data_IF_345707137476
#
_entry.id   IF_345707137476
#
_cell.length_a   1.000
_cell.length_b   1.000
_cell.length_c   1.000
_cell.angle_alpha   90.00
_cell.angle_beta   90.00
_cell.angle_gamma   90.00
#
_symmetry.space_group_name_H-M   'P 1'
#
loop_
_entity.id
_entity.type
_entity.pdbx_description
1 polymer ?
#
# COMPACT_ATOMS: atom_id res chain seq x y z
N UNK A 1 -0.11 0.63 20.17
CA UNK A 1 -0.50 -0.48 18.92
C UNK A 1 -1.61 -1.13 19.67
N UNK A 2 -2.51 -0.99 18.31
CA UNK A 2 -4.06 -1.44 18.62
C UNK A 2 -3.76 -2.87 17.68
N UNK A 3 -3.98 -4.16 17.93
CA UNK A 3 -4.02 -5.08 17.28
C UNK A 3 -5.61 -6.00 17.14
N UNK A 4 -6.02 -6.00 15.99
CA UNK A 4 -7.59 -6.68 15.20
C UNK A 4 -7.06 -8.03 15.15
N UNK A 5 -8.00 -8.96 15.67
CA UNK A 5 -7.60 -9.71 15.52
C UNK A 5 -8.84 -10.59 13.93
N UNK A 6 -8.69 -11.06 13.09
CA UNK A 6 -9.62 -11.53 11.98
C UNK A 6 -10.00 -13.28 12.17
N UNK A 7 -10.70 -13.59 12.25
CA UNK A 7 -11.40 -14.82 11.70
C UNK A 7 -10.94 -15.50 10.53
N UNK A 8 -10.82 -14.67 8.78
CA UNK A 8 -10.14 -15.28 7.85
C UNK A 8 -9.99 -14.04 6.65
N UNK A 9 -9.60 -14.63 6.14
CA UNK A 9 -9.34 -13.27 4.79
C UNK A 9 -10.69 -12.31 4.45
N UNK A 10 -11.60 -12.54 4.80
CA UNK A 10 -12.93 -12.05 4.19
C UNK A 10 -12.95 -10.75 5.76
N UNK A 11 -13.06 -11.63 6.47
CA UNK A 11 -12.96 -10.86 8.66
C UNK A 11 -11.92 -9.47 7.90
N UNK A 12 -10.43 -10.28 7.75
CA UNK A 12 -10.17 -9.32 7.86
C UNK A 12 -9.79 -7.72 7.06
N UNK A 13 -10.39 -8.68 5.39
CA UNK A 13 -10.24 -7.26 4.45
C UNK A 13 -11.70 -6.36 4.83
N UNK A 14 -12.66 -6.88 5.51
CA UNK A 14 -13.77 -6.01 6.08
C UNK A 14 -13.26 -5.16 6.99
N UNK A 15 -12.32 -5.54 7.75
CA UNK A 15 -11.83 -4.51 9.15
C UNK A 15 -10.78 -3.81 8.85
N UNK A 16 -10.14 -3.93 7.61
CA UNK A 16 -8.98 -2.93 7.10
C UNK A 16 -10.08 -1.98 6.49
N UNK A 17 -10.89 -2.61 5.39
CA UNK A 17 -11.63 -1.54 4.69
C UNK A 17 -12.66 -0.60 5.84
N UNK A 18 -12.73 -0.93 7.05
CA UNK A 18 -13.62 -0.12 8.31
C UNK A 18 -12.61 0.60 8.31
N UNK A 19 -10.94 0.40 8.33
CA UNK A 19 -10.19 2.03 8.98
C UNK A 19 -9.97 2.64 7.73
N UNK A 20 -9.82 2.54 7.15
CA UNK A 20 -9.96 3.27 5.55
C UNK A 20 -11.00 3.96 5.53
N UNK A 21 -12.51 3.54 5.24
CA UNK A 21 -13.62 3.99 5.30
C UNK A 21 -13.46 5.65 6.34
N UNK A 22 -13.34 5.04 7.33
CA UNK A 22 -13.58 6.15 8.55
C UNK A 22 -12.28 7.29 8.30
N UNK A 23 -11.26 7.12 7.58
CA UNK A 23 -10.40 7.66 7.30
C UNK A 23 -11.07 8.48 6.22
N UNK A 24 -11.50 8.23 5.06
CA UNK A 24 -12.25 9.08 4.01
C UNK A 24 -13.36 9.68 4.54
N UNK A 25 -14.16 9.02 5.53
CA UNK A 25 -15.46 9.69 5.85
C UNK A 25 -15.31 10.83 6.94
N UNK A 26 -13.89 10.75 7.58
CA UNK A 26 -13.71 12.19 8.97
C UNK A 26 -12.85 12.93 8.10
N UNK A 27 -11.97 12.55 6.90
CA UNK A 27 -11.38 13.85 6.18
C UNK A 27 -11.40 13.40 4.85
N UNK A 28 -12.30 13.78 3.93
CA UNK A 28 -12.77 13.38 2.78
C UNK A 28 -11.44 14.02 1.65
N UNK A 29 -10.65 14.80 1.79
CA UNK A 29 -9.40 15.30 1.00
C UNK A 29 -8.28 14.58 2.00
N UNK A 30 -7.83 13.13 2.16
CA UNK A 30 -7.10 12.62 2.82
C UNK A 30 -6.22 12.07 2.03
N UNK A 31 -4.93 11.95 2.29
CA UNK A 31 -3.85 11.46 1.19
C UNK A 31 -3.52 9.70 2.15
N UNK A 32 -4.19 8.25 1.04
CA UNK A 32 -4.36 7.77 1.56
C UNK A 32 -3.14 6.60 0.97
N UNK A 33 -2.26 6.01 1.60
CA UNK A 33 -0.98 4.87 1.31
C UNK A 33 -1.91 3.96 1.03
N UNK A 34 -1.71 3.23 -0.67
CA UNK A 34 -2.24 2.09 -0.55
C UNK A 34 -1.25 1.12 -0.91
N UNK A 35 -1.68 -0.36 -0.71
CA UNK A 35 -0.54 -1.49 -1.10
C UNK A 35 -0.68 -2.60 -2.57
N UNK A 36 -0.17 -2.75 -2.91
CA UNK A 36 -0.57 -4.17 -4.28
C UNK A 36 -0.53 -5.63 -3.76
N UNK A 37 -0.83 -6.29 -4.59
CA UNK A 37 -0.67 -7.95 -4.27
C UNK A 37 -2.12 -8.21 -4.03
N UNK A 38 -1.92 -9.53 -3.57
CA UNK A 38 -3.56 -10.39 -3.14
C UNK A 38 -4.15 -10.37 -1.99
N UNK A 39 -3.21 -9.36 -1.23
CA UNK A 39 -4.54 -9.52 0.20
C UNK A 39 -5.02 -8.33 0.29
N UNK A 40 -4.42 -7.23 -0.15
CA UNK A 40 -5.57 -6.24 -0.04
C UNK A 40 -7.01 -6.05 -1.04
N UNK A 41 -6.95 -7.20 -1.81
CA UNK A 41 -7.92 -7.08 -2.59
C UNK A 41 -9.47 -6.90 -2.45
N UNK A 42 -9.55 -7.76 -1.31
CA UNK A 42 -10.57 -8.05 -0.64
C UNK A 42 -11.07 -6.68 0.20
N UNK A 43 -10.29 -5.68 0.32
CA UNK A 43 -10.57 -4.57 1.04
C UNK A 43 -10.52 -3.59 0.33
N UNK A 44 -10.14 -3.78 -0.98
CA UNK A 44 -10.55 -2.63 -2.23
C UNK A 44 -12.09 -3.13 -2.60
N UNK A 45 -11.98 -4.82 -2.91
CA UNK A 45 -13.78 -5.19 -3.17
C UNK A 45 -14.60 -4.35 -2.31
N UNK A 46 -14.73 -4.63 -0.93
CA UNK A 46 -15.41 -3.93 0.11
C UNK A 46 -15.44 -2.51 -0.13
N UNK A 47 -13.99 -1.62 -0.40
CA UNK A 47 -14.58 -0.03 -0.21
C UNK A 47 -15.49 0.01 -1.59
N UNK A 48 -15.14 -0.49 -2.75
CA UNK A 48 -16.34 -0.22 -3.87
C UNK A 48 -17.63 -0.57 -3.67
N UNK A 49 -17.75 -1.96 -2.04
CA UNK A 49 -19.31 -2.01 -2.68
C UNK A 49 -20.05 -1.04 -2.03
N UNK A 50 -19.39 -0.51 -0.50
CA UNK A 50 -19.52 0.71 -0.02
C UNK A 50 -19.81 1.73 -0.86
N UNK A 51 -19.07 2.04 -1.73
CA UNK A 51 -18.84 3.51 -2.72
C UNK A 51 -20.47 3.16 -3.50
N UNK A 52 -20.43 1.70 -4.61
CA UNK A 52 -22.09 1.47 -5.02
C UNK A 52 -23.16 1.88 -4.20
N UNK A 53 -23.00 1.26 -2.54
CA UNK A 53 -24.36 1.69 -2.01
C UNK A 53 -24.31 3.21 -1.80
N UNK A 54 -23.53 3.88 -2.19
CA UNK A 54 -23.82 5.68 -1.81
C UNK A 54 -22.76 5.93 -0.10
N UNK A 55 -22.05 4.75 0.40
CA UNK A 55 -21.54 4.93 1.81
C UNK A 55 -20.35 5.85 1.59
N UNK A 56 -19.77 5.82 0.65
CA UNK A 56 -18.44 6.41 0.80
C UNK A 56 -18.15 7.76 -0.58
N UNK A 57 -17.44 8.43 -0.36
CA UNK A 57 -17.00 9.29 -1.89
C UNK A 57 -15.39 9.13 -1.62
N UNK A 58 -15.21 9.00 -3.25
CA UNK A 58 -13.59 9.27 -3.41
C UNK A 58 -13.50 10.31 -4.11
N UNK A 59 -14.07 11.69 -4.19
CA UNK A 59 -13.95 12.16 -5.24
C UNK A 59 -12.71 13.57 -5.14
N UNK A 60 -12.49 13.37 -3.53
CA UNK A 60 -11.75 14.32 -2.93
C UNK A 60 -10.48 13.57 -2.83
N UNK A 61 -10.22 12.38 -2.55
CA UNK A 61 -9.39 11.40 -1.73
C UNK A 61 -7.65 11.63 -3.13
N UNK A 62 -6.82 11.86 -2.37
CA UNK A 62 -5.54 11.49 -3.22
C UNK A 62 -4.34 10.47 -2.39
N UNK A 63 -4.53 9.34 -3.77
CA UNK A 63 -3.36 7.79 -3.07
C UNK A 63 -1.93 8.12 -3.63
N UNK A 64 -1.41 7.35 -2.95
CA UNK A 64 -0.53 7.41 -3.50
C UNK A 64 0.54 5.88 -3.07
N UNK A 65 1.24 5.34 -3.77
CA UNK A 65 1.76 3.67 -3.78
C UNK A 65 2.89 4.03 -3.34
N UNK A 66 3.66 2.58 -2.53
CA UNK A 66 4.64 2.94 -2.51
C UNK A 66 5.58 2.66 -3.34
N UNK A 67 5.13 1.78 -4.33
CA UNK A 67 6.57 1.12 -5.05
C UNK A 67 5.49 0.69 -6.78
N UNK A 68 6.70 0.34 -7.87
CA UNK A 68 6.37 0.48 -9.20
C UNK A 68 7.61 -0.52 -9.64
N UNK A 69 7.41 -1.45 -10.46
CA UNK A 69 7.84 -2.27 -11.46
C UNK A 69 8.63 -1.28 -12.48
N UNK A 70 10.08 -1.09 -12.27
CA UNK A 70 11.05 -0.61 -13.27
C UNK A 70 10.84 -1.13 -14.62
N UNK A 71 10.70 -0.36 -15.60
CA UNK A 71 11.16 -0.65 -17.32
C UNK A 71 9.45 -1.15 -17.32
N UNK A 72 8.63 -1.27 -16.64
CA UNK A 72 7.13 -1.22 -17.43
C UNK A 72 6.26 0.06 -17.80
N UNK A 73 5.52 0.18 -18.49
CA UNK A 73 4.59 1.18 -18.68
C UNK A 73 3.72 1.34 -17.48
N UNK A 74 2.78 2.29 -17.44
CA UNK A 74 1.85 1.91 -16.35
C UNK A 74 0.70 0.94 -16.98
N UNK A 75 0.10 1.10 -18.57
CA UNK A 75 -0.58 0.46 -19.13
C UNK A 75 -0.43 -1.21 -19.13
N UNK A 76 0.81 -1.52 -19.08
CA UNK A 76 1.12 -2.93 -19.15
C UNK A 76 0.58 -3.95 -17.81
N UNK A 77 -0.05 -5.17 -17.81
CA UNK A 77 -0.27 -5.92 -17.17
C UNK A 77 -0.28 -5.95 -15.86
N UNK A 78 0.85 -5.89 -16.05
CA UNK A 78 1.69 -6.11 -14.77
C UNK A 78 2.27 -4.84 -14.09
N UNK A 79 1.99 -4.13 -14.44
CA UNK A 79 2.01 -2.80 -13.31
C UNK A 79 1.45 -2.46 -12.52
N UNK A 80 1.73 -1.77 -11.17
CA UNK A 80 0.67 -1.79 -9.80
C UNK A 80 0.07 -0.73 -10.52
N UNK A 81 0.22 0.48 -10.95
CA UNK A 81 -0.91 1.55 -11.72
C UNK A 81 -2.26 0.53 -12.27
N UNK A 82 -1.79 -0.69 -13.07
CA UNK A 82 -2.56 -1.47 -14.16
C UNK A 82 -3.40 -2.42 -12.74
N UNK A 83 -2.94 -2.64 -11.93
CA UNK A 83 -3.06 -3.64 -10.74
C UNK A 83 -4.40 -2.45 -9.93
N UNK A 84 -4.02 -1.74 -9.73
CA UNK A 84 -4.78 -0.44 -8.96
C UNK A 84 -6.33 0.17 -9.78
N UNK A 85 -5.62 0.01 -10.75
CA UNK A 85 -6.93 0.28 -11.63
C UNK A 85 -7.88 -0.06 -12.03
N UNK A 86 -7.20 -1.64 -11.90
CA UNK A 86 -8.65 -2.75 -12.30
C UNK A 86 -9.26 -3.16 -10.58
N UNK A 87 -8.72 -2.72 -9.57
CA UNK A 87 -9.14 -3.18 -8.51
C UNK A 87 -9.82 -2.12 -7.22
N UNK A 88 -9.26 -0.73 -8.02
CA UNK A 88 -9.77 0.30 -7.02
C UNK A 88 -10.49 1.31 -7.86
N UNK A 89 -9.37 1.82 -8.76
CA UNK A 89 -9.41 3.15 -9.39
C UNK A 89 -10.46 3.48 -10.59
N UNK A 90 -10.56 2.34 -11.63
CA UNK A 90 -11.83 2.26 -12.27
C UNK A 90 -12.96 2.52 -11.89
N UNK A 91 -13.10 1.75 -10.88
CA UNK A 91 -14.60 0.99 -9.78
C UNK A 91 -15.20 2.56 -8.70
N UNK A 92 -14.24 3.31 -8.80
CA UNK A 92 -15.40 4.70 -7.39
C UNK A 92 -14.82 5.89 -8.50
N UNK A 93 -15.19 6.93 -7.65
CA UNK A 93 -14.91 8.30 -8.16
C UNK A 93 -13.75 8.88 -7.72
N UNK A 94 -12.85 8.63 -8.13
CA UNK A 94 -11.15 8.70 -7.63
C UNK A 94 -10.64 10.04 -9.02
N UNK A 95 -10.84 11.14 -8.49
CA UNK A 95 -10.21 11.81 -9.85
C UNK A 95 -8.72 10.99 -10.36
N UNK A 96 -8.41 10.71 -11.54
CA UNK A 96 -7.48 10.33 -12.14
C UNK A 96 -5.68 11.22 -11.58
N UNK A 97 -5.97 11.97 -12.07
CA UNK A 97 -5.30 12.89 -11.21
C UNK A 97 -4.76 12.83 -9.86
N UNK A 98 -5.55 12.78 -8.95
CA UNK A 98 -5.29 12.51 -7.68
C UNK A 98 -4.84 11.25 -7.56
N UNK A 99 -4.19 9.89 -8.25
CA UNK A 99 -4.22 8.84 -8.10
C UNK A 99 -2.32 9.13 -8.52
N UNK A 100 -1.52 8.94 -7.35
CA UNK A 100 0.21 8.92 -7.38
C UNK A 100 0.80 7.55 -7.49
N UNK A 101 1.59 7.09 -8.32
CA UNK A 101 2.45 6.03 -8.31
C UNK A 101 4.04 6.17 -8.69
N UNK A 102 4.79 5.60 -8.20
CA UNK A 102 6.43 6.17 -9.10
C UNK A 102 6.21 5.83 -10.87
N UNK A 103 6.69 6.35 -11.75
CA UNK A 103 7.21 6.14 -12.78
C UNK A 103 7.88 5.01 -12.71
N UNK A 104 7.50 4.17 -13.44
CA UNK A 104 8.25 2.76 -14.45
C UNK A 104 9.20 2.39 -15.04
N UNK A 105 8.81 3.75 -15.96
CA UNK A 105 9.15 4.24 -17.14
C UNK A 105 10.37 5.00 -17.14
N UNK A 106 10.52 6.08 -15.50
CA UNK A 106 12.10 6.51 -15.82
C UNK A 106 13.09 5.54 -15.04
N UNK A 107 13.96 5.40 -16.21
CA UNK A 107 15.32 4.20 -15.95
C UNK A 107 16.02 5.06 -14.81
N UNK A 108 16.45 6.57 -14.53
CA UNK A 108 16.91 7.18 -13.53
C UNK A 108 16.45 7.08 -12.52
N UNK A 109 16.37 6.18 -11.56
CA UNK A 109 15.70 6.15 -10.34
C UNK A 109 16.32 6.96 -9.21
N UNK A 110 17.38 7.70 -9.31
CA UNK A 110 17.16 8.40 -8.20
C UNK A 110 16.67 10.08 -8.37
N UNK A 111 16.51 10.56 -9.92
CA UNK A 111 15.65 11.11 -10.02
C UNK A 111 14.42 11.16 -10.28
N UNK A 112 13.71 9.59 -10.54
CA UNK A 112 12.53 9.42 -9.79
C UNK A 112 11.95 9.27 -8.33
N UNK A 113 12.65 8.84 -7.49
CA UNK A 113 12.48 9.01 -5.98
C UNK A 113 12.65 10.61 -5.92
N UNK A 114 13.44 11.29 -6.03
CA UNK A 114 13.27 12.59 -5.81
C UNK A 114 11.85 13.22 -6.16
N UNK A 115 11.32 12.97 -7.69
CA UNK A 115 10.69 13.69 -8.17
C UNK A 115 9.02 12.95 -7.04
N UNK A 116 9.22 11.59 -6.96
CA UNK A 116 8.13 11.19 -5.96
C UNK A 116 8.18 11.60 -4.47
N UNK A 117 9.24 11.45 -4.01
CA UNK A 117 8.95 12.18 -2.69
C UNK A 117 8.64 13.45 -2.29
N UNK A 118 9.17 14.86 -3.43
CA UNK A 118 8.46 15.51 -3.77
C UNK A 118 7.35 15.63 -3.69
N UNK A 119 5.94 14.71 -4.65
CA UNK A 119 5.53 14.76 -4.50
C UNK A 119 4.42 14.49 -2.96
N UNK A 120 4.88 13.28 -2.42
CA UNK A 120 4.50 13.14 -0.66
C UNK A 120 4.58 14.32 -0.14
N UNK A 121 5.63 14.72 -0.09
CA UNK A 121 6.45 16.55 0.68
C UNK A 121 4.90 17.54 0.22
N UNK A 122 4.89 17.62 -1.23
CA UNK A 122 4.00 18.71 -0.80
C UNK A 122 2.20 18.24 -0.94
N UNK A 123 1.95 17.29 -0.51
CA UNK A 123 0.82 16.30 -0.21
C UNK A 123 0.97 16.75 1.65
N UNK A 124 1.74 17.30 1.74
CA UNK A 124 1.40 17.77 3.08
C UNK A 124 2.01 15.81 3.85
N UNK A 125 2.12 14.85 3.72
CA UNK A 125 2.47 13.86 3.69
C UNK A 125 1.10 12.82 3.86
N UNK A 126 1.29 11.37 3.97
CA UNK A 126 0.34 10.38 4.18
C UNK A 126 -0.87 10.19 5.13
N UNK A 127 -1.54 10.41 5.28
CA UNK A 127 -2.81 9.99 6.58
C UNK A 127 -2.78 8.97 7.33
N UNK A 128 -3.18 7.80 5.89
CA UNK A 128 -3.28 6.34 6.44
C UNK A 128 -2.39 5.77 5.24
N UNK A 129 -1.75 4.95 5.81
CA UNK A 129 -0.73 3.74 5.13
C UNK A 129 -1.74 2.01 4.93
N UNK A 130 -1.95 1.77 4.29
CA UNK A 130 -1.93 0.54 4.21
C UNK A 130 -0.47 -0.25 3.37
N UNK A 131 -0.45 -1.34 4.59
CA UNK A 131 0.85 -2.19 4.79
C UNK A 131 0.38 -3.51 4.64
N UNK A 132 1.40 -4.34 3.55
CA UNK A 132 1.42 -5.74 3.89
C UNK A 132 2.43 -6.11 4.09
N UNK A 133 2.53 -7.14 5.14
CA UNK A 133 4.01 -7.74 5.26
C UNK A 133 3.97 -9.17 5.05
N UNK A 134 4.73 -9.64 4.15
CA UNK A 134 5.09 -10.69 3.03
C UNK A 134 5.88 -11.57 4.54
N UNK A 135 5.61 -13.17 3.77
CA UNK A 135 5.93 -14.76 4.93
C UNK A 135 7.39 -14.39 5.37
N UNK A 136 8.80 -13.37 4.69
CA UNK A 136 9.54 -13.52 5.27
C UNK A 136 9.63 -12.11 5.63
N UNK A 137 8.85 -11.45 6.17
CA UNK A 137 8.69 -10.02 6.86
C UNK A 137 9.30 -9.01 6.11
N UNK A 138 9.04 -8.96 4.48
CA UNK A 138 9.46 -7.77 3.38
C UNK A 138 7.80 -6.50 3.70
N UNK A 139 8.77 -5.58 3.62
CA UNK A 139 7.24 -4.73 3.06
C UNK A 139 7.36 -4.07 1.77
N UNK A 140 6.49 -3.82 1.41
CA UNK A 140 6.72 -3.65 -0.23
C UNK A 140 7.57 -4.45 -1.18
N UNK A 141 8.64 -3.36 -1.47
CA UNK A 141 9.87 -4.12 -2.39
C UNK A 141 10.82 -4.18 -1.13
N UNK A 142 10.76 -3.84 0.20
CA UNK A 142 11.67 -3.66 1.60
C UNK A 142 12.33 -5.07 1.84
N UNK A 143 13.61 -5.36 1.43
CA UNK A 143 13.75 -7.59 2.23
C UNK A 143 13.98 -6.90 3.69
N UNK A 144 13.48 -7.86 4.82
CA UNK A 144 14.40 -7.81 6.21
C UNK A 144 15.91 -7.26 5.92
N UNK A 145 16.54 -6.68 6.60
CA UNK A 145 17.37 -6.03 6.64
C UNK A 145 17.94 -5.46 8.10
N UNK A 146 19.10 -4.99 8.40
CA UNK A 146 19.52 -3.94 9.23
C UNK A 146 18.97 -2.39 9.64
N UNK A 147 18.38 -2.27 8.30
CA UNK A 147 18.21 -0.72 8.11
C UNK A 147 16.48 -0.57 7.07
N UNK A 148 15.26 -0.39 7.97
CA UNK A 148 14.79 -0.33 6.71
C UNK A 148 14.62 1.55 6.56
N UNK A 149 14.66 1.38 4.97
CA UNK A 149 14.72 2.66 4.21
C UNK A 149 12.92 3.75 4.25
N UNK A 150 12.78 4.37 5.26
CA UNK A 150 11.47 5.27 5.02
C UNK A 150 11.40 5.84 4.18
N UNK A 151 11.85 6.47 3.24
CA UNK A 151 11.95 7.24 1.76
C UNK A 151 11.91 5.89 0.99
N UNK A 152 11.36 6.32 -0.54
CA UNK A 152 11.74 5.42 -1.94
C UNK A 152 13.12 5.89 -2.17
N UNK A 153 13.60 4.28 -2.20
CA UNK A 153 14.16 4.13 -2.90
C UNK A 153 14.84 3.45 -4.12
N UNK A 154 16.22 2.97 -4.28
CA UNK A 154 16.04 1.99 -5.68
C UNK A 154 15.29 0.71 -5.22
N UNK A 155 14.89 0.07 -3.96
CA UNK A 155 13.95 -1.07 -4.04
C UNK A 155 12.62 -0.90 -4.46
N UNK A 156 12.13 0.58 -3.99
CA UNK A 156 10.64 1.19 -4.66
C UNK A 156 10.50 0.86 -6.67
N UNK A 157 11.21 0.55 -7.17
CA UNK A 157 11.53 0.52 -8.41
C UNK A 157 12.16 -0.76 -8.54
N UNK A 158 11.30 -1.46 -8.86
CA UNK A 158 12.79 -3.38 -8.80
C UNK A 158 11.74 -3.47 -10.54
N UNK A 159 13.12 -4.31 -10.95
CA UNK A 159 13.23 -5.21 -12.47
C UNK A 159 12.25 -6.47 -12.02
N UNK A 160 11.27 -6.48 -12.97
CA UNK A 160 9.78 -8.01 -13.10
C UNK A 160 10.86 -9.50 -12.74
N UNK A 161 9.95 -9.74 -11.94
CA UNK A 161 10.95 -10.99 -11.45
C UNK A 161 10.69 -11.62 -12.96
N UNK A 162 11.70 -12.66 -13.34
CA UNK A 162 11.87 -13.48 -14.57
C UNK A 162 10.69 -14.96 -13.85
N UNK A 163 10.33 -15.08 -13.31
CA UNK A 163 9.15 -16.11 -13.67
C UNK A 163 7.82 -14.97 -12.20
N UNK A 164 7.16 -15.52 -12.70
CA UNK A 164 5.44 -15.35 -11.79
C UNK A 164 5.71 -16.13 -10.26
N UNK A 165 5.89 -14.85 -9.21
CA UNK A 165 6.17 -15.88 -8.28
C UNK A 165 5.10 -15.98 -7.35
N UNK A 166 3.84 -16.93 -8.10
CA UNK A 166 3.08 -17.66 -7.41
C UNK A 166 2.94 -17.68 -5.90
N UNK A 167 2.45 -16.17 -5.17
CA UNK A 167 2.08 -15.97 -3.74
C UNK A 167 1.16 -17.41 -3.41
N UNK A 168 1.38 -18.37 -3.81
CA UNK A 168 0.49 -19.59 -2.99
C UNK A 168 -0.32 -19.38 -1.79
N UNK A 169 -1.01 -18.38 -1.16
CA UNK A 169 -1.91 -18.50 -0.06
C UNK A 169 -2.01 -20.22 0.70
N UNK A 170 -1.17 -20.78 0.95
CA UNK A 170 -1.27 -21.92 1.60
C UNK A 170 -1.26 -20.89 3.81
N UNK A 171 -2.26 -20.87 4.05
CA UNK A 171 -2.66 -20.68 5.00
C UNK A 171 -2.34 -21.83 5.66
N UNK A 172 -1.23 -22.56 6.85
CA UNK A 172 -1.29 -23.17 7.91
C UNK A 172 0.10 -23.55 8.11
N UNK A 173 0.80 -23.00 9.12
CA UNK A 173 1.78 -23.91 10.11
C UNK A 173 1.02 -22.52 11.25
N UNK A 174 1.31 -23.48 12.43
CA UNK A 174 1.13 -22.60 14.03
C UNK A 174 2.82 -22.47 14.34
N UNK A 175 2.73 -20.90 14.95
CA UNK A 175 4.15 -20.65 14.90
C UNK A 175 4.17 -20.92 16.28
N UNK A 176 5.73 -22.13 16.80
CA UNK A 176 5.70 -21.97 17.66
C UNK A 176 6.42 -20.80 18.91
N UNK A 177 6.20 -21.14 20.24
CA UNK A 177 6.87 -19.99 20.61
C UNK A 177 8.29 -20.08 21.11
N UNK A 178 8.97 -18.95 20.42
CA UNK A 178 9.79 -18.71 21.04
C UNK A 178 11.16 -18.14 20.22
N UNK A 179 11.24 -16.49 20.59
CA UNK A 179 12.39 -15.55 20.84
C UNK A 179 12.44 -14.55 20.63
N UNK A 180 12.09 -13.60 21.99
CA UNK A 180 12.17 -12.47 22.56
C UNK A 180 13.43 -11.54 21.66
N UNK A 181 13.59 -10.40 21.05
CA UNK A 181 14.62 -9.49 21.29
C UNK A 181 13.55 -7.99 21.06
N UNK A 182 14.01 -7.27 22.02
CA UNK A 182 13.12 -5.94 22.34
C UNK A 182 13.50 -4.57 21.09
N UNK A 183 12.82 -4.48 20.99
CA UNK A 183 12.51 -3.17 19.81
C UNK A 183 12.64 -1.88 20.84
N UNK A 184 13.88 -1.19 20.81
CA UNK A 184 14.01 0.17 21.06
C UNK A 184 14.16 1.09 20.40
N UNK A 185 13.30 1.97 20.55
CA UNK A 185 13.01 3.61 20.52
C UNK A 185 14.10 3.95 19.70
N UNK A 186 13.38 4.82 18.58
CA UNK A 186 14.16 5.94 17.81
C UNK A 186 12.70 6.84 17.72
N UNK A 187 12.75 8.47 18.25
CA UNK A 187 11.56 8.92 17.95
C UNK A 187 11.38 9.64 16.77
N UNK A 188 10.13 10.26 16.47
CA UNK A 188 9.80 11.40 15.66
C UNK A 188 9.56 10.92 13.82
N UNK A 189 8.15 10.36 14.41
CA UNK A 189 7.41 10.35 12.95
C UNK A 189 6.27 10.84 13.65
N UNK A 190 5.83 12.37 13.63
CA UNK A 190 4.95 13.27 14.30
C UNK A 190 3.51 13.66 13.52
N UNK A 191 3.21 12.42 12.50
CA UNK A 191 1.75 12.70 11.24
C UNK A 191 1.49 11.38 10.62
N UNK A 192 1.88 10.36 10.60
CA UNK A 192 2.06 9.46 10.07
C UNK A 192 1.14 8.11 11.11
N UNK A 193 0.06 8.05 11.13
CA UNK A 193 -0.57 6.71 11.94
C UNK A 193 0.30 5.77 10.94
N UNK A 194 0.67 4.82 11.44
CA UNK A 194 1.24 3.53 10.64
C UNK A 194 0.36 2.46 11.87
N UNK A 195 -0.11 1.82 11.13
CA UNK A 195 -0.36 0.66 12.08
C UNK A 195 0.14 -0.82 11.25
N UNK A 196 0.35 -1.51 12.27
CA UNK A 196 0.96 -2.66 12.28
C UNK A 196 -0.19 -3.71 12.50
#
# INVERSE_FOLDING_TARGET
>A
MKIIRAKDYQDMSRKAANIISAQVIMKPDCVLGLATGGTPVGTYAQLVDWYNKGDLDFSEVTTVNLDEYRGLPKEHPQSYWYFMNENLFSKVNIDPAKTNLPDGTNLDTAAECARYNGIIHKLGGIDLQLLGIGPNGHIGFNEPGEALSWRPTASTLRPLPSKPTSASLTATRPLSPNRHTPWASRPSCRHARCWW
#
